data_IF_218829298369
#
_entry.id   IF_218829298369
#
_cell.length_a   1.000
_cell.length_b   1.000
_cell.length_c   1.000
_cell.angle_alpha   90.00
_cell.angle_beta   90.00
_cell.angle_gamma   90.00
#
_symmetry.space_group_name_H-M   'P 1'
#
loop_
_entity.id
_entity.type
_entity.pdbx_description
1 polymer ?
#
# COMPACT_ATOMS: atom_id res chain seq x y z
N UNK A 1 21.33 -26.69 1.59
CA UNK A 1 21.77 -25.21 1.19
C UNK A 1 20.66 -23.93 1.78
N UNK A 2 20.17 -23.77 2.84
CA UNK A 2 19.30 -22.57 2.73
C UNK A 2 18.95 -21.44 1.68
N UNK A 3 18.23 -21.00 0.54
CA UNK A 3 18.29 -20.65 -0.51
C UNK A 3 18.50 -18.85 -0.08
N UNK A 4 19.55 -18.61 -0.75
CA UNK A 4 20.31 -17.12 -0.63
C UNK A 4 18.83 -15.96 -0.73
N UNK A 5 17.41 -16.29 -1.32
CA UNK A 5 16.78 -15.26 -1.01
C UNK A 5 16.03 -15.12 0.29
N UNK A 6 15.99 -16.36 1.36
CA UNK A 6 15.65 -15.89 2.50
C UNK A 6 16.17 -14.79 3.50
N UNK A 7 17.11 -14.27 3.28
CA UNK A 7 18.23 -12.99 3.50
C UNK A 7 17.51 -11.69 3.12
N UNK A 8 16.43 -11.67 2.08
CA UNK A 8 16.77 -10.06 1.10
C UNK A 8 16.37 -9.21 1.76
N UNK A 9 15.21 -9.47 3.35
CA UNK A 9 14.58 -8.65 3.16
C UNK A 9 14.88 -7.77 5.13
N UNK A 10 15.43 -8.21 5.35
CA UNK A 10 15.89 -8.36 6.87
C UNK A 10 16.43 -7.28 7.26
N UNK A 11 17.36 -6.93 6.68
CA UNK A 11 17.89 -6.08 6.90
C UNK A 11 17.03 -4.35 6.24
N UNK A 12 16.20 -4.49 5.34
CA UNK A 12 15.26 -3.61 5.61
C UNK A 12 14.53 -2.97 6.21
N UNK A 13 14.26 -3.87 6.68
CA UNK A 13 13.16 -4.09 8.31
C UNK A 13 13.18 -3.90 9.38
N UNK A 14 15.16 -3.81 9.94
CA UNK A 14 15.56 -3.39 10.82
C UNK A 14 16.26 -2.11 10.23
N UNK A 15 16.43 -1.57 9.55
CA UNK A 15 16.60 -0.30 9.06
C UNK A 15 14.91 0.52 9.93
N UNK A 16 14.15 0.11 9.20
CA UNK A 16 13.09 0.29 9.91
C UNK A 16 12.69 0.59 11.43
N UNK A 17 13.13 -0.30 12.17
CA UNK A 17 13.10 -0.44 13.43
C UNK A 17 13.98 0.02 14.15
N UNK A 18 15.14 0.57 13.84
CA UNK A 18 16.09 1.09 13.96
C UNK A 18 15.94 2.96 13.94
N UNK A 19 15.87 3.51 12.59
CA UNK A 19 14.62 4.58 12.62
C UNK A 19 13.60 4.86 13.42
N UNK A 20 12.64 3.84 13.49
CA UNK A 20 11.85 4.16 15.34
C UNK A 20 11.85 4.56 16.05
N UNK A 21 13.34 3.36 16.64
CA UNK A 21 13.84 3.89 17.87
C UNK A 21 14.16 5.10 18.05
N UNK A 22 15.10 6.03 16.93
CA UNK A 22 15.48 7.27 16.65
C UNK A 22 14.03 7.99 16.73
N UNK A 23 12.73 8.00 16.07
CA UNK A 23 11.62 8.80 15.89
C UNK A 23 10.33 8.14 15.74
N UNK A 24 10.30 7.52 16.90
CA UNK A 24 8.82 7.06 17.05
C UNK A 24 7.82 7.13 16.22
N UNK A 25 7.45 6.39 15.84
CA UNK A 25 5.92 6.77 14.94
C UNK A 25 4.71 7.23 15.75
N UNK A 26 4.03 8.41 15.27
CA UNK A 26 2.95 9.08 15.79
C UNK A 26 1.73 7.75 15.94
N UNK A 27 1.38 7.71 17.31
CA UNK A 27 0.20 6.38 17.58
C UNK A 27 -0.94 7.16 16.71
N UNK A 28 -1.31 5.90 15.76
CA UNK A 28 -2.80 5.77 14.68
C UNK A 28 -2.51 6.86 13.33
N UNK A 29 -1.13 6.94 12.88
CA UNK A 29 -0.40 6.56 12.08
C UNK A 29 -1.15 5.97 10.62
N UNK A 30 -0.97 6.42 9.21
CA UNK A 30 -1.42 5.48 7.82
C UNK A 30 0.01 5.30 7.80
N UNK A 31 0.08 3.89 7.89
CA UNK A 31 1.04 3.19 7.07
C UNK A 31 1.31 3.02 5.33
N UNK A 32 2.27 3.23 4.85
CA UNK A 32 1.63 2.74 3.32
C UNK A 32 3.53 1.56 3.28
N UNK A 33 2.65 0.57 2.96
CA UNK A 33 3.57 -0.87 3.46
C UNK A 33 3.11 -1.59 1.89
N UNK A 34 4.65 -1.90 1.11
CA UNK A 34 4.84 -2.61 -0.08
C UNK A 34 5.90 -2.31 -0.20
N UNK A 35 6.12 -2.49 -2.38
CA UNK A 35 6.77 -2.96 -3.02
C UNK A 35 7.80 -1.43 -2.90
N UNK A 36 9.00 -1.56 -4.32
CA UNK A 36 10.06 -0.26 -4.66
C UNK A 36 9.29 0.85 -4.81
N UNK A 37 7.80 0.70 -5.36
CA UNK A 37 7.24 1.90 -6.01
C UNK A 37 6.81 3.00 -4.67
N UNK A 38 6.76 2.35 -3.11
CA UNK A 38 6.69 3.20 -2.26
C UNK A 38 7.73 3.25 -1.64
N UNK A 39 8.70 2.70 -1.84
CA UNK A 39 10.44 2.91 -1.45
C UNK A 39 10.62 4.22 -1.86
N UNK A 40 10.10 4.53 -2.98
CA UNK A 40 11.05 5.55 -3.90
C UNK A 40 10.10 6.65 -4.06
N UNK A 41 8.63 7.03 -3.27
CA UNK A 41 7.79 7.70 -3.09
C UNK A 41 8.57 8.61 -1.65
N UNK A 42 9.42 9.34 -1.93
CA UNK A 42 10.40 10.33 -1.14
C UNK A 42 9.74 11.54 -1.00
N UNK A 43 8.85 12.13 -1.23
CA UNK A 43 7.65 12.61 -1.19
C UNK A 43 6.42 12.77 -0.36
N UNK A 44 6.33 11.40 -0.04
CA UNK A 44 4.94 10.91 0.58
C UNK A 44 4.48 11.56 1.91
N UNK A 45 5.33 12.01 2.65
CA UNK A 45 5.15 12.78 4.35
C UNK A 45 4.27 13.81 3.33
N UNK A 46 5.09 15.04 2.57
CA UNK A 46 4.89 16.06 2.11
C UNK A 46 3.02 15.93 1.12
N UNK A 47 3.18 14.78 0.44
CA UNK A 47 1.53 14.74 -0.21
C UNK A 47 0.67 14.49 0.17
N UNK A 48 0.61 13.71 1.38
CA UNK A 48 -0.29 13.44 1.90
C UNK A 48 -0.63 14.22 3.43
N UNK A 49 -0.14 15.83 3.49
CA UNK A 49 -0.44 16.30 4.52
C UNK A 49 -2.02 16.92 4.20
N UNK A 50 -2.78 16.85 5.36
CA UNK A 50 -2.28 17.06 6.43
C UNK A 50 -2.55 15.70 7.48
N UNK A 51 -2.44 14.76 6.91
CA UNK A 51 -2.43 13.58 7.22
C UNK A 51 -1.11 13.30 7.65
N UNK A 52 -1.01 11.94 8.95
CA UNK A 52 0.29 11.81 9.61
C UNK A 52 0.26 10.55 8.91
N UNK A 53 1.13 10.02 7.35
CA UNK A 53 1.67 9.08 7.32
C UNK A 53 2.97 8.09 7.11
N UNK A 54 3.45 6.86 7.38
CA UNK A 54 4.79 6.08 7.75
C UNK A 54 5.06 5.61 6.45
N UNK A 55 5.84 5.65 5.47
CA UNK A 55 6.31 5.03 4.48
C UNK A 55 7.15 3.74 5.30
N UNK A 56 6.71 2.55 4.39
CA UNK A 56 7.46 1.08 4.87
C UNK A 56 7.51 0.66 3.88
N UNK A 57 8.25 0.72 2.57
CA UNK A 57 8.00 0.05 1.11
C UNK A 57 9.72 -0.46 1.47
N UNK A 58 9.67 -1.38 0.60
CA UNK A 58 10.88 -2.33 0.62
C UNK A 58 11.22 -3.12 -0.45
N UNK A 59 12.18 -2.60 -1.22
CA UNK A 59 12.19 -2.64 -3.02
C UNK A 59 12.08 -4.34 -3.23
N UNK A 60 11.39 -4.81 -4.27
CA UNK A 60 11.06 -5.59 -4.92
C UNK A 60 10.27 -6.80 -4.30
N UNK A 61 9.87 -6.51 -3.42
CA UNK A 61 9.04 -7.43 -2.24
C UNK A 61 7.74 -7.87 -2.77
N UNK A 62 7.52 -8.99 -2.93
CA UNK A 62 6.21 -9.58 -3.09
C UNK A 62 5.27 -9.52 -1.93
N UNK A 63 4.17 -10.29 -2.67
CA UNK A 63 3.06 -10.02 -1.34
C UNK A 63 3.23 -11.43 0.10
N UNK A 64 3.83 -12.01 -0.17
CA UNK A 64 4.38 -13.17 0.39
C UNK A 64 5.60 -12.69 1.41
N UNK A 65 6.28 -11.66 1.03
CA UNK A 65 7.06 -10.87 1.67
C UNK A 65 6.43 -10.48 2.93
N UNK A 66 5.59 -8.93 2.33
CA UNK A 66 5.12 -8.43 2.96
C UNK A 66 4.14 -9.39 4.45
N UNK A 67 3.49 -10.43 3.78
CA UNK A 67 2.68 -11.14 4.81
C UNK A 67 3.54 -11.54 5.82
N UNK A 68 5.08 -11.96 5.71
CA UNK A 68 5.78 -12.42 6.70
C UNK A 68 6.63 -11.59 7.89
N UNK A 69 6.58 -10.13 6.83
CA UNK A 69 7.03 -8.85 8.21
C UNK A 69 5.89 -8.23 8.47
N UNK A 70 4.30 -8.56 8.15
CA UNK A 70 3.12 -7.76 8.35
C UNK A 70 3.36 -6.88 9.82
N UNK A 71 3.52 -8.23 10.61
CA UNK A 71 3.53 -7.86 12.17
C UNK A 71 4.32 -6.89 12.79
N UNK A 72 5.91 -6.65 12.01
CA UNK A 72 6.74 -6.10 12.70
C UNK A 72 6.47 -4.73 11.96
N UNK A 73 5.97 -4.36 10.56
CA UNK A 73 5.88 -2.99 9.94
C UNK A 73 4.58 -2.51 10.01
N UNK A 74 3.41 -3.16 9.56
CA UNK A 74 2.21 -2.64 10.14
C UNK A 74 1.56 -2.65 11.39
N UNK A 75 1.26 -3.99 12.14
CA UNK A 75 0.99 -4.42 12.78
C UNK A 75 1.43 -3.80 14.31
N UNK A 76 2.96 -3.81 14.40
CA UNK A 76 3.57 -3.05 15.75
C UNK A 76 3.32 -1.40 15.89
N UNK A 77 2.40 -0.58 14.58
CA UNK A 77 2.45 0.62 14.59
C UNK A 77 0.60 1.00 15.26
N UNK A 78 0.26 0.26 14.98
CA UNK A 78 -1.56 0.25 16.04
C UNK A 78 -1.78 1.49 14.45
N UNK A 79 -1.64 0.87 13.43
CA UNK A 79 -2.01 2.16 12.43
C UNK A 79 -3.79 2.01 12.24
N UNK A 80 -4.16 3.38 12.17
CA UNK A 80 -5.70 3.39 11.86
C UNK A 80 -5.94 3.03 10.31
N UNK A 81 -5.06 3.23 9.72
CA UNK A 81 -5.54 2.54 8.33
C UNK A 81 -3.88 1.96 7.53
N UNK A 82 -4.16 1.71 6.99
CA UNK A 82 -2.47 0.66 6.11
C UNK A 82 -3.11 0.82 4.59
N UNK A 83 -2.40 1.46 3.75
CA UNK A 83 -2.11 1.79 2.24
C UNK A 83 -1.07 0.73 1.77
N UNK A 84 -1.71 -0.66 0.94
CA UNK A 84 -1.16 -1.03 0.35
C UNK A 84 -0.36 -1.01 -1.04
N UNK A 85 0.54 -1.63 -1.88
CA UNK A 85 0.86 -1.61 -2.95
C UNK A 85 2.02 -2.99 -3.28
N UNK A 86 1.19 -4.12 -3.56
CA UNK A 86 1.97 -5.20 -4.08
C UNK A 86 1.45 -5.87 -4.75
N UNK A 87 2.03 -7.53 -5.54
CA UNK A 87 1.75 -7.84 -6.49
C UNK A 87 2.21 -7.38 -8.03
N UNK A 88 3.26 -6.84 -8.14
CA UNK A 88 3.88 -6.13 -9.26
C UNK A 88 4.97 -7.14 -9.94
N UNK A 89 5.84 -7.54 -8.72
CA UNK A 89 6.93 -8.41 -9.07
C UNK A 89 6.67 -9.73 -8.74
N UNK A 90 5.39 -10.24 -7.79
CA UNK A 90 4.56 -11.18 -7.69
C UNK A 90 4.45 -11.72 -9.54
N UNK A 91 4.02 -11.23 -9.90
CA UNK A 91 3.58 -10.81 -11.47
C UNK A 91 4.37 -10.75 -12.60
N UNK A 92 6.07 -10.37 -11.92
CA UNK A 92 6.82 -9.97 -13.11
C UNK A 92 6.82 -11.57 -14.21
N UNK A 93 8.28 -10.90 -15.06
CA UNK A 93 8.74 -12.21 -16.24
C UNK A 93 9.20 -13.34 -15.19
N UNK A 94 8.52 -14.27 -15.61
CA UNK A 94 10.18 -14.75 -15.00
C UNK A 94 9.38 -15.89 -13.58
N UNK A 95 8.30 -14.84 -13.07
CA UNK A 95 7.86 -15.49 -12.20
C UNK A 95 6.69 -16.62 -12.01
N UNK A 96 6.55 -17.28 -11.02
CA UNK A 96 6.16 -18.78 -11.32
C UNK A 96 4.48 -18.50 -10.52
N UNK A 97 4.18 -17.01 -9.75
CA UNK A 97 2.74 -16.93 -9.35
C UNK A 97 1.76 -16.80 -10.13
N UNK A 98 0.55 -16.84 -9.86
CA UNK A 98 -0.96 -16.41 -10.80
C UNK A 98 -1.01 -15.38 -10.15
N UNK A 99 -2.44 -14.65 -11.02
CA UNK A 99 -3.02 -13.92 -10.49
C UNK A 99 -4.09 -14.49 -8.72
N UNK A 100 -4.60 -15.68 -8.74
CA UNK A 100 -5.03 -16.12 -7.82
C UNK A 100 -4.46 -16.42 -6.41
N UNK A 101 -2.97 -16.78 -6.91
CA UNK A 101 -1.96 -17.21 -5.65
C UNK A 101 -1.65 -15.21 -5.43
N UNK A 102 -1.39 -14.13 -5.76
CA UNK A 102 -1.44 -12.59 -5.58
C UNK A 102 -2.93 -12.79 -4.62
N UNK A 103 -3.97 -12.56 -5.52
CA UNK A 103 -5.41 -12.64 -4.68
C UNK A 103 -5.29 -13.42 -3.14
N UNK A 104 -4.85 -14.68 -3.54
CA UNK A 104 -4.58 -15.08 -2.04
C UNK A 104 -3.70 -14.75 -0.61
N UNK A 105 -2.64 -14.37 -1.80
CA UNK A 105 -1.81 -13.80 -0.48
C UNK A 105 -2.38 -12.82 0.17
N UNK A 106 -2.60 -11.82 -0.54
CA UNK A 106 -3.31 -10.30 -0.08
C UNK A 106 -5.09 -10.58 0.67
N UNK A 107 -5.14 -11.89 0.69
CA UNK A 107 -6.73 -12.19 1.70
C UNK A 107 -5.75 -12.95 3.30
N UNK A 108 -4.75 -13.04 2.78
CA UNK A 108 -4.25 -13.64 4.10
C UNK A 108 -3.25 -12.21 4.90
N UNK A 109 -2.61 -11.36 4.10
CA UNK A 109 -2.48 -10.04 4.64
C UNK A 109 -3.69 -9.64 5.46
N UNK A 110 -4.95 -9.35 4.57
CA UNK A 110 -5.86 -9.06 5.70
C UNK A 110 -6.30 -9.37 7.03
N UNK A 111 -5.95 -11.09 7.01
CA UNK A 111 -6.42 -11.63 8.22
C UNK A 111 -5.30 -11.90 9.04
N UNK A 112 -3.98 -11.79 8.70
CA UNK A 112 -3.17 -10.79 9.78
C UNK A 112 -3.21 -9.85 10.32
N UNK A 113 -3.51 -8.37 9.59
CA UNK A 113 -3.85 -7.26 10.14
C UNK A 113 -5.13 -7.31 10.74
N UNK A 114 -6.15 -7.99 10.15
CA UNK A 114 -7.51 -7.97 11.18
C UNK A 114 -7.30 -8.84 12.05
N UNK A 115 -7.04 -10.07 12.51
CA UNK A 115 -6.77 -11.08 13.42
C UNK A 115 -5.81 -10.12 14.31
N UNK A 116 -5.34 -8.74 14.20
CA UNK A 116 -4.47 -8.51 15.66
C UNK A 116 -5.17 -6.85 16.02
N UNK A 117 -6.08 -6.39 14.93
CA UNK A 117 -6.26 -4.79 14.74
C UNK A 117 -7.10 -4.93 13.68
N UNK A 118 -8.54 -5.72 14.63
CA UNK A 118 -9.93 -5.33 13.68
C UNK A 118 -9.99 -4.10 12.60
N UNK A 119 -9.88 -2.88 13.67
CA UNK A 119 -10.61 -1.41 13.77
C UNK A 119 -9.49 -0.73 12.52
N UNK A 120 -8.39 -1.57 12.28
CA UNK A 120 -7.42 -0.64 10.98
C UNK A 120 -8.34 -1.02 9.79
N UNK A 121 -8.27 0.03 8.98
CA UNK A 121 -8.76 0.04 7.59
C UNK A 121 -7.75 -0.44 6.37
N UNK A 122 -7.89 -1.28 5.53
CA UNK A 122 -6.62 -1.83 4.79
C UNK A 122 -6.85 -1.03 3.46
N UNK A 123 -6.78 -0.47 2.65
CA UNK A 123 -6.68 0.24 1.44
C UNK A 123 -5.66 -0.63 0.58
N UNK A 124 -6.06 -1.38 -0.47
CA UNK A 124 -5.16 -1.93 -1.52
C UNK A 124 -5.32 -1.34 -2.96
N UNK A 125 -4.39 -1.03 -3.41
CA UNK A 125 -3.78 -0.28 -4.06
C UNK A 125 -4.22 -1.18 -5.83
N UNK A 126 -4.45 -0.89 -6.72
CA UNK A 126 -4.64 -1.78 -7.81
C UNK A 126 -2.95 -1.89 -8.50
N UNK A 127 -2.54 -2.34 -8.53
CA UNK A 127 -1.20 -3.67 -9.53
C UNK A 127 -1.26 -2.53 -11.09
N UNK A 128 -0.13 -1.73 -10.74
CA UNK A 128 -0.07 -0.48 -12.07
C UNK A 128 0.08 -1.37 -13.71
N UNK A 129 -0.02 -0.79 -14.47
CA UNK A 129 0.52 -1.23 -15.67
C UNK A 129 1.76 -0.49 -15.51
N UNK A 130 2.72 -1.42 -16.58
CA UNK A 130 4.28 -0.48 -16.49
C UNK A 130 4.76 -0.84 -17.86
N UNK A 131 5.56 -0.04 -18.97
CA UNK A 131 6.00 -0.25 -19.92
C UNK A 131 7.13 -1.47 -19.89
N UNK A 132 7.99 -1.56 -18.81
CA UNK A 132 8.67 -2.85 -18.17
C UNK A 132 7.97 -4.33 -18.44
N UNK A 133 6.26 -4.23 -17.93
CA UNK A 133 6.08 -5.25 -17.56
C UNK A 133 4.72 -5.38 -18.34
N UNK A 134 4.61 -4.98 -19.95
CA UNK A 134 3.36 -4.22 -20.48
C UNK A 134 2.76 -6.00 -20.77
N UNK A 135 3.42 -7.21 -21.30
CA UNK A 135 3.53 -8.40 -21.42
C UNK A 135 2.47 -8.82 -20.00
N UNK A 136 2.70 -8.35 -19.12
CA UNK A 136 2.09 -9.19 -17.49
C UNK A 136 0.90 -8.04 -17.17
N UNK A 137 0.36 -7.45 -18.10
CA UNK A 137 -0.51 -6.37 -17.61
C UNK A 137 -2.30 -7.29 -17.92
N UNK A 138 -2.32 -8.29 -18.63
CA UNK A 138 -3.65 -8.97 -18.46
C UNK A 138 -3.53 -9.82 -17.03
N UNK A 139 -2.44 -9.98 -16.38
CA UNK A 139 -2.14 -10.86 -15.25
C UNK A 139 -2.81 -10.06 -14.30
N UNK A 140 -2.15 -8.88 -14.44
CA UNK A 140 -2.20 -7.71 -13.07
C UNK A 140 -3.65 -7.59 -12.95
N UNK A 141 -3.93 -7.18 -14.52
CA UNK A 141 -5.89 -6.73 -14.40
C UNK A 141 -6.51 -8.04 -13.81
N UNK A 142 -6.12 -9.36 -13.94
CA UNK A 142 -7.03 -10.68 -13.51
C UNK A 142 -6.68 -10.33 -11.62
N UNK A 143 -5.61 -10.05 -11.79
CA UNK A 143 -5.29 -9.80 -9.83
C UNK A 143 -5.98 -8.31 -9.30
N UNK A 144 -6.16 -7.68 -9.90
CA UNK A 144 -6.59 -6.42 -9.29
C UNK A 144 -8.16 -6.75 -9.28
N UNK A 145 -8.89 -7.62 -10.29
CA UNK A 145 -10.04 -7.92 -10.07
C UNK A 145 -10.78 -8.50 -9.13
N UNK A 146 -9.46 -9.81 -8.88
CA UNK A 146 -10.07 -10.66 -8.11
C UNK A 146 -9.62 -9.76 -6.94
N UNK A 147 -8.80 -9.26 -6.10
CA UNK A 147 -8.81 -8.09 -4.91
C UNK A 147 -9.88 -6.92 -4.78
N UNK A 148 -10.57 -6.61 -6.31
CA UNK A 148 -11.41 -5.54 -5.90
C UNK A 148 -12.45 -6.56 -5.20
N UNK A 149 -12.65 -7.35 -5.85
CA UNK A 149 -14.03 -8.15 -5.59
C UNK A 149 -13.86 -8.76 -4.08
N UNK A 150 -12.62 -9.06 -3.78
CA UNK A 150 -12.67 -9.58 -2.07
C UNK A 150 -12.79 -8.25 -1.37
N UNK A 151 -12.08 -7.34 -1.41
CA UNK A 151 -12.08 -5.97 -0.80
C UNK A 151 -13.40 -5.42 -0.30
N UNK A 152 -14.36 -5.82 -1.70
CA UNK A 152 -16.07 -5.28 -1.43
C UNK A 152 -16.54 -6.52 -0.76
N UNK A 153 -16.37 -7.57 -0.51
CA UNK A 153 -16.86 -8.27 0.65
C UNK A 153 -16.86 -7.82 2.27
N UNK A 154 -15.45 -7.39 2.13
CA UNK A 154 -14.95 -7.55 3.58
C UNK A 154 -15.22 -5.58 4.31
N UNK A 155 -15.28 -6.14 5.44
CA UNK A 155 -15.35 -4.56 6.71
C UNK A 155 -14.40 -4.12 6.15
N UNK A 156 -14.17 -2.46 5.96
CA UNK A 156 -12.54 -2.09 6.30
C UNK A 156 -11.35 -2.16 5.13
N UNK A 157 -12.15 -3.20 4.48
CA UNK A 157 -11.09 -3.11 3.25
C UNK A 157 -11.52 -2.08 2.23
N UNK A 158 -10.80 -1.69 1.14
CA UNK A 158 -11.42 -0.50 0.15
C UNK A 158 -9.97 -0.95 -0.84
N UNK A 159 -10.56 -1.54 -2.30
CA UNK A 159 -9.89 -1.39 -3.11
C UNK A 159 -9.61 0.37 -3.82
N UNK A 160 -8.56 0.76 -4.05
CA UNK A 160 -8.41 1.76 -4.52
C UNK A 160 -7.33 1.42 -6.18
N UNK A 161 -8.31 2.19 -7.49
CA UNK A 161 -7.90 2.07 -8.61
C UNK A 161 -7.10 3.05 -9.17
N UNK A 162 -5.36 3.54 -9.06
CA UNK A 162 -5.09 4.12 -9.35
C UNK A 162 -3.63 3.66 -11.00
N UNK A 163 -4.41 2.94 -11.03
CA UNK A 163 -4.05 2.07 -12.84
C UNK A 163 -5.08 2.76 -13.80
N UNK A 164 -6.15 2.89 -14.06
CA UNK A 164 -7.23 3.22 -14.69
C UNK A 164 -6.86 4.82 -15.43
N UNK A 165 -6.55 5.59 -14.48
CA UNK A 165 -6.20 6.77 -15.06
C UNK A 165 -4.71 7.45 -15.51
N UNK A 166 -4.42 6.03 -15.69
CA UNK A 166 -2.84 6.27 -16.05
C UNK A 166 -2.61 6.39 -18.01
N UNK A 167 -3.90 5.62 -18.11
CA UNK A 167 -4.07 5.53 -19.94
C UNK A 167 -4.17 7.10 -20.14
N UNK A 168 -4.12 7.02 -21.50
CA UNK A 168 -4.38 8.93 -22.21
C UNK A 168 -5.82 8.12 -22.91
N UNK A 169 -6.40 8.95 -23.49
CA UNK A 169 -7.63 8.93 -23.94
C UNK A 169 -7.87 8.61 -25.04
N UNK A 170 -6.50 7.92 -25.59
CA UNK A 170 -6.59 6.77 -26.77
C UNK A 170 -6.11 5.59 -26.36
N UNK A 171 -5.97 5.62 -24.62
CA UNK A 171 -5.40 3.66 -24.29
C UNK A 171 -3.96 3.93 -24.14
N UNK A 172 -3.19 4.51 -24.35
CA UNK A 172 -1.65 4.42 -24.61
C UNK A 172 -1.20 4.96 -23.02
N UNK A 173 -0.22 4.01 -22.56
CA UNK A 173 0.34 4.34 -21.57
C UNK A 173 1.39 5.46 -21.50
N UNK A 174 1.01 6.48 -21.15
CA UNK A 174 2.57 7.28 -21.27
C UNK A 174 3.98 7.43 -20.79
N UNK A 175 4.93 7.44 -21.21
CA UNK A 175 6.37 7.01 -21.32
C UNK A 175 6.72 7.76 -20.00
N UNK A 176 6.19 9.03 -19.98
CA UNK A 176 6.72 10.15 -18.76
C UNK A 176 6.28 10.05 -17.39
N UNK A 177 5.48 8.86 -17.42
CA UNK A 177 5.25 8.24 -15.89
C UNK A 177 5.97 7.29 -15.50
N UNK A 178 7.03 6.83 -15.87
CA UNK A 178 8.18 5.99 -15.38
C UNK A 178 9.43 6.60 -15.69
N UNK A 179 9.80 6.10 -14.89
CA UNK A 179 11.65 6.36 -15.03
C UNK A 179 12.17 5.87 -16.07
N UNK A 180 13.63 5.86 -16.01
CA UNK A 180 14.47 5.33 -17.39
C UNK A 180 13.96 3.40 -17.42
N UNK A 181 13.77 3.20 -16.36
CA UNK A 181 13.59 2.00 -16.25
C UNK A 181 12.29 1.10 -16.70
N UNK A 182 11.22 2.06 -17.23
CA UNK A 182 10.05 1.64 -17.53
C UNK A 182 9.21 1.13 -16.38
N UNK A 183 9.74 1.42 -15.15
CA UNK A 183 8.56 0.75 -14.12
C UNK A 183 8.11 1.12 -13.39
N UNK A 184 9.64 2.04 -12.41
CA UNK A 184 9.44 2.64 -11.33
C UNK A 184 8.95 4.23 -11.88
N UNK A 185 7.56 4.93 -10.87
CA UNK A 185 6.99 5.83 -11.07
C UNK A 185 8.23 7.19 -10.86
N UNK A 186 7.48 8.12 -11.85
CA UNK A 186 8.04 9.51 -11.22
C UNK A 186 7.21 10.28 -10.69
N UNK A 187 7.71 11.83 -10.32
CA UNK A 187 7.15 12.71 -9.69
C UNK A 187 5.34 12.77 -10.25
N UNK A 188 5.69 12.57 -11.38
CA UNK A 188 4.11 12.74 -12.14
C UNK A 188 3.52 11.66 -12.05
N UNK A 189 3.69 10.86 -11.54
CA UNK A 189 2.94 9.84 -11.58
C UNK A 189 2.37 9.44 -10.12
N UNK A 190 3.40 9.98 -8.99
CA UNK A 190 2.79 9.95 -7.92
C UNK A 190 2.04 11.09 -7.75
N UNK A 191 1.93 12.23 -8.28
CA UNK A 191 0.99 13.21 -8.34
C UNK A 191 -0.12 12.78 -8.34
N UNK A 192 -0.42 12.00 -9.71
CA UNK A 192 -1.19 11.01 -10.10
C UNK A 192 -1.78 10.32 -9.01
N UNK A 193 -1.02 9.46 -8.57
CA UNK A 193 -1.49 9.14 -7.25
C UNK A 193 -2.10 9.35 -5.95
N UNK A 194 -1.06 10.72 -5.45
CA UNK A 194 -1.63 11.40 -4.82
C UNK A 194 -2.92 12.02 -4.66
N UNK A 195 -3.27 12.64 -6.16
CA UNK A 195 -4.95 12.66 -6.53
C UNK A 195 -5.91 12.18 -6.57
N UNK A 196 -5.61 10.86 -6.52
CA UNK A 196 -6.39 9.64 -6.10
C UNK A 196 -6.50 9.24 -4.74
N UNK A 197 -5.87 8.94 -4.06
CA UNK A 197 -5.55 8.49 -2.44
C UNK A 197 -6.18 9.43 -1.48
N UNK A 198 -5.31 10.21 -1.44
CA UNK A 198 -5.59 11.41 -0.96
C UNK A 198 -6.54 11.89 -0.47
N UNK A 199 -7.82 12.36 -1.08
CA UNK A 199 -8.87 12.56 -1.28
C UNK A 199 -9.90 11.58 -0.21
N UNK A 200 -9.52 10.05 -0.62
CA UNK A 200 -10.11 9.19 0.32
C UNK A 200 -9.75 9.01 1.35
N UNK A 201 -8.09 9.10 1.64
CA UNK A 201 -7.87 9.13 2.87
C UNK A 201 -8.38 10.23 3.74
N UNK A 202 -8.64 11.38 3.19
CA UNK A 202 -9.17 12.43 4.27
C UNK A 202 -10.49 12.54 4.68
N UNK A 203 -11.40 11.92 3.83
CA UNK A 203 -12.57 11.95 3.99
C UNK A 203 -13.09 10.95 4.94
N UNK A 204 -11.86 10.02 5.35
CA UNK A 204 -12.13 9.35 6.97
C UNK A 204 -11.22 9.95 7.83
N UNK A 205 -10.22 10.32 7.22
CA UNK A 205 -9.25 10.79 8.71
C UNK A 205 -8.63 12.27 8.57
N UNK A 206 -9.47 13.09 7.93
CA UNK A 206 -9.07 14.35 7.84
C UNK A 206 -9.38 15.01 8.85
N UNK A 207 -8.81 16.37 9.62
CA UNK A 207 -8.59 16.51 10.43
C UNK A 207 -10.44 17.24 10.85
N UNK A 208 -11.19 17.31 9.89
CA UNK A 208 -12.40 17.82 9.93
C UNK A 208 -13.33 16.73 10.90
N UNK A 209 -13.02 14.91 10.16
CA UNK A 209 -13.50 14.16 10.93
C UNK A 209 -13.15 13.84 11.69
N UNK A 210 -12.00 13.86 12.33
CA UNK A 210 -11.79 13.32 13.94
C UNK A 210 -11.61 14.22 14.79
N UNK A 211 -12.15 15.90 14.17
CA UNK A 211 -12.61 16.74 15.51
C UNK A 211 -13.99 16.45 15.86
N UNK A 212 -15.08 16.06 15.00
CA UNK A 212 -16.18 15.48 14.96
C UNK A 212 -16.00 14.35 15.92
N UNK A 213 -16.12 13.42 15.60
CA UNK A 213 -15.38 12.29 16.69
C UNK A 213 -15.15 12.46 17.82
N UNK A 214 -13.91 13.27 18.02
CA UNK A 214 -13.91 13.30 19.13
C UNK A 214 -14.59 14.64 20.23
N UNK A 215 -15.57 15.20 19.56
CA UNK A 215 -16.98 15.62 19.97
C UNK A 215 -17.97 14.31 20.48
N UNK A 216 -17.82 13.73 19.74
CA UNK A 216 -18.98 12.67 19.82
C UNK A 216 -18.46 11.67 21.04
N UNK A 217 -17.32 11.35 21.69
CA UNK A 217 -16.54 10.64 22.15
C UNK A 217 -16.39 11.25 23.66
N UNK A 218 -16.74 12.60 23.69
CA UNK A 218 -16.27 13.07 25.26
C UNK A 218 -17.40 13.10 25.97
N UNK A 219 -16.97 12.85 27.40
CA UNK A 219 -17.84 12.38 27.94
C UNK A 219 -18.59 13.48 28.28
N UNK A 220 -20.33 13.22 28.71
CA UNK A 220 -21.26 13.98 28.96
C UNK A 220 -20.71 14.25 30.45
N UNK A 221 -19.99 15.21 30.90
CA UNK A 221 -20.33 15.55 32.34
C UNK A 221 -21.46 16.02 32.23
N UNK A 222 -22.67 15.16 33.27
CA UNK A 222 -23.69 15.32 33.47
C UNK A 222 -23.55 16.60 34.86
N UNK A 223 -24.04 17.50 34.84
CA UNK A 223 -24.28 18.26 36.31
C UNK A 223 -24.85 17.74 37.45
#
# INVERSE_FOLDING_TARGET
>A
MPSVLAQGWEPAIRDFEEQDKAHPPKPGCIVFAGSSSFRFWDTLDSDMKPLDVMNRGFGGSEFSDLDQYANRIVVAYHPRAVVVYEGDNDLAEGSSKTPEMVAADFRKFVQIVHGALPDTWIYILAIKPSKLRWNQWPQMKAANKMMQDYAATQERVQYIDIATLMFDANGNLPRDLFKSDGLHPTTKLYAMWTSIIKPILLQRFGPAKMALQALHEAPIFGS
#
